data_IF_208561819038
#
_entry.id   IF_208561819038
#
_cell.length_a   1.000
_cell.length_b   1.000
_cell.length_c   1.000
_cell.angle_alpha   90.00
_cell.angle_beta   90.00
_cell.angle_gamma   90.00
#
_symmetry.space_group_name_H-M   'P 1'
#
loop_
_entity.id
_entity.type
_entity.pdbx_description
1 polymer ?
#
# COMPACT_ATOMS: atom_id res chain seq x y z
N UNK A 1 -6.09 17.31 9.91
CA UNK A 1 -7.41 17.67 9.11
C UNK A 1 -7.51 15.91 8.24
N UNK A 2 -8.80 15.60 9.26
CA UNK A 2 -9.19 14.55 7.96
C UNK A 2 -9.65 14.78 6.97
N UNK A 3 -9.37 13.40 6.05
CA UNK A 3 -10.00 13.31 4.79
C UNK A 3 -10.92 14.12 4.24
N UNK A 4 -10.43 15.68 3.62
CA UNK A 4 -11.79 16.26 3.54
C UNK A 4 -13.00 15.73 2.35
N UNK A 5 -13.95 15.79 2.67
CA UNK A 5 -15.23 14.91 2.12
C UNK A 5 -14.76 15.49 0.65
N UNK A 6 -14.45 16.38 -0.01
CA UNK A 6 -14.44 16.46 -1.30
C UNK A 6 -12.87 16.58 -1.67
N UNK A 7 -11.97 15.97 -1.11
CA UNK A 7 -11.17 15.91 -1.86
C UNK A 7 -10.35 14.82 -2.72
N UNK A 8 -9.88 14.86 -3.65
CA UNK A 8 -9.63 13.47 -4.44
C UNK A 8 -9.19 12.15 -3.78
N UNK A 9 -9.09 11.83 -3.19
CA UNK A 9 -8.82 10.91 -1.75
C UNK A 9 -10.09 10.37 -1.44
N UNK A 10 -11.37 11.64 -1.53
CA UNK A 10 -12.70 10.37 -0.86
C UNK A 10 -12.79 10.41 -2.21
N UNK A 11 -13.43 11.35 -3.62
CA UNK A 11 -13.32 10.70 -4.65
C UNK A 11 -12.82 9.37 -5.31
N UNK A 12 -11.50 8.99 -4.72
CA UNK A 12 -11.20 7.77 -5.45
C UNK A 12 -11.68 6.58 -5.43
N UNK A 13 -11.52 6.67 -3.36
CA UNK A 13 -12.31 5.43 -2.44
C UNK A 13 -13.54 5.51 -2.45
N UNK A 14 -14.61 6.43 -3.29
CA UNK A 14 -15.79 6.33 -3.84
C UNK A 14 -16.07 5.51 -5.17
N UNK A 15 -14.96 5.97 -6.18
CA UNK A 15 -15.15 4.80 -7.15
C UNK A 15 -14.65 3.70 -6.92
N UNK A 16 -13.39 3.45 -6.26
CA UNK A 16 -13.65 1.98 -6.05
C UNK A 16 -14.64 1.25 -5.24
N UNK A 17 -15.00 1.92 -4.60
CA UNK A 17 -16.46 1.16 -3.90
C UNK A 17 -17.73 1.35 -5.24
N UNK A 18 -18.01 1.93 -5.56
CA UNK A 18 -18.70 1.87 -6.70
C UNK A 18 -18.51 1.07 -7.68
N UNK A 19 -17.15 0.46 -8.03
CA UNK A 19 -17.08 -0.62 -9.19
C UNK A 19 -16.48 -1.82 -8.47
N UNK A 20 -16.87 -2.10 -7.00
CA UNK A 20 -16.86 -3.41 -6.60
C UNK A 20 -15.67 -3.78 -6.28
N UNK A 21 -14.32 -2.71 -6.66
CA UNK A 21 -13.27 -3.26 -6.60
C UNK A 21 -12.41 -3.73 -4.76
N UNK A 22 -12.23 -4.57 -4.39
CA UNK A 22 -11.27 -4.96 -3.16
C UNK A 22 -10.38 -3.25 -3.05
N UNK A 23 -9.76 -2.82 -2.29
CA UNK A 23 -9.05 -2.18 -1.63
C UNK A 23 -8.30 -2.29 -0.15
N UNK A 24 -7.04 -1.80 -0.56
CA UNK A 24 -6.35 -2.00 0.97
C UNK A 24 -5.52 -0.42 0.79
N UNK A 25 -5.51 -0.24 2.05
CA UNK A 25 -4.83 1.30 2.23
C UNK A 25 -3.71 1.19 3.53
N UNK A 26 -2.91 1.62 3.28
CA UNK A 26 -1.65 1.64 3.87
C UNK A 26 -1.92 1.58 5.52
N UNK A 27 -1.41 0.80 6.66
CA UNK A 27 -1.48 0.60 7.89
C UNK A 27 -1.44 2.54 8.71
N UNK A 28 -0.74 3.65 8.10
CA UNK A 28 -0.49 4.98 8.75
C UNK A 28 -1.80 5.48 8.29
N UNK A 29 -2.52 5.47 6.70
CA UNK A 29 -3.59 5.74 6.62
C UNK A 29 -5.20 5.53 7.05
N UNK A 30 -4.63 4.20 7.68
CA UNK A 30 -6.07 3.51 8.29
C UNK A 30 -6.21 3.98 9.70
N UNK A 31 -5.02 4.24 10.17
CA UNK A 31 -4.93 4.65 11.82
C UNK A 31 -5.25 6.53 11.67
N UNK A 32 -4.75 7.45 10.49
CA UNK A 32 -5.55 8.54 10.28
C UNK A 32 -7.16 8.67 10.16
N UNK A 33 -7.59 7.82 9.45
CA UNK A 33 -8.82 7.69 9.28
C UNK A 33 -10.12 7.29 10.22
N UNK A 34 -9.22 6.20 10.88
CA UNK A 34 -10.06 5.79 12.36
C UNK A 34 -9.82 6.41 13.53
N UNK A 35 -9.46 7.97 13.52
CA UNK A 35 -8.78 8.93 14.77
C UNK A 35 -8.11 8.21 15.61
N UNK A 36 -7.67 7.07 15.35
CA UNK A 36 -6.32 6.46 16.49
C UNK A 36 -5.11 7.41 16.28
N UNK A 37 -4.44 7.69 15.03
CA UNK A 37 -3.32 9.07 14.99
C UNK A 37 -4.20 10.16 14.36
N UNK A 38 -3.22 11.16 14.83
CA UNK A 38 -3.31 12.45 14.47
C UNK A 38 -2.61 12.87 13.44
N UNK A 39 -1.84 12.36 13.08
CA UNK A 39 -0.52 12.34 12.09
C UNK A 39 -1.29 12.16 10.84
N UNK A 40 -1.48 13.40 10.08
CA UNK A 40 -2.18 13.26 8.41
C UNK A 40 -0.58 12.86 7.48
N UNK A 41 -0.75 11.65 6.97
CA UNK A 41 -0.28 11.04 6.04
C UNK A 41 -0.35 12.28 4.59
N UNK A 42 0.79 12.45 3.76
CA UNK A 42 1.42 13.53 3.21
C UNK A 42 0.28 12.83 1.76
N UNK A 43 0.51 11.51 1.74
CA UNK A 43 -0.61 11.12 0.67
C UNK A 43 -1.03 9.78 1.33
N UNK A 44 -2.00 9.28 0.98
CA UNK A 44 -2.56 8.13 0.77
C UNK A 44 -2.53 7.44 -0.33
N UNK A 45 -1.77 5.86 0.02
CA UNK A 45 -1.57 4.77 -0.63
C UNK A 45 -3.24 3.79 -0.83
N UNK A 46 -3.22 3.28 -2.26
CA UNK A 46 -4.06 2.57 -2.12
C UNK A 46 -3.64 1.60 -3.31
N UNK A 47 -3.93 0.05 -2.37
CA UNK A 47 -3.71 -1.47 -2.94
C UNK A 47 -4.70 -2.10 -3.85
N UNK A 48 -4.62 -2.60 -4.85
CA UNK A 48 -5.85 -3.63 -5.07
C UNK A 48 -5.82 -4.36 -6.31
N UNK A 49 -6.26 -5.34 -6.15
CA UNK A 49 -6.31 -6.38 -7.48
C UNK A 49 -6.05 -5.67 -9.04
N UNK A 50 -5.12 -5.89 -9.77
CA UNK A 50 -5.38 -5.03 -11.14
C UNK A 50 -6.44 -5.87 -11.58
N UNK A 51 -6.24 -7.47 -11.65
CA UNK A 51 -7.28 -7.82 -12.39
C UNK A 51 -8.97 -7.25 -12.59
N UNK A 52 -9.05 -6.96 -11.17
CA UNK A 52 -10.38 -6.24 -10.82
C UNK A 52 -10.55 -4.53 -11.65
N UNK A 53 -9.70 -3.97 -11.41
CA UNK A 53 -9.28 -2.44 -12.15
C UNK A 53 -8.28 -2.50 -13.18
N UNK A 54 -8.60 -2.35 -14.25
CA UNK A 54 -7.42 -2.18 -15.38
C UNK A 54 -7.48 -1.24 -16.02
N UNK A 55 -8.37 -0.03 -15.57
CA UNK A 55 -8.29 1.27 -16.17
C UNK A 55 -7.36 2.44 -15.45
N UNK A 56 -7.10 3.04 -16.28
CA UNK A 56 -6.46 4.20 -15.56
C UNK A 56 -7.08 5.66 -15.08
N UNK A 57 -7.28 5.74 -14.21
CA UNK A 57 -8.20 6.75 -13.11
C UNK A 57 -7.27 8.02 -13.25
N UNK A 58 -8.25 9.08 -13.25
CA UNK A 58 -7.05 10.51 -13.10
C UNK A 58 -8.10 11.40 -12.59
N UNK A 59 -7.90 12.07 -11.05
CA UNK A 59 -8.78 12.95 -10.33
C UNK A 59 -7.36 13.81 -10.37
N UNK A 60 -7.63 15.03 -10.37
CA UNK A 60 -7.11 15.95 -11.05
C UNK A 60 -5.63 15.40 -10.79
N UNK A 61 -4.78 16.00 -9.81
CA UNK A 61 -3.42 15.64 -10.08
C UNK A 61 -2.72 14.14 -9.49
N UNK A 62 -4.02 13.40 -9.14
CA UNK A 62 -3.73 11.39 -8.79
C UNK A 62 -4.03 11.08 -10.15
N UNK A 63 -3.13 9.59 -10.00
CA UNK A 63 -3.47 8.85 -11.34
C UNK A 63 -3.42 7.73 -10.38
N UNK A 64 -4.59 6.64 -10.80
CA UNK A 64 -4.48 5.24 -10.12
C UNK A 64 -4.64 4.83 -11.53
N UNK A 65 -3.34 3.71 -11.67
CA UNK A 65 -3.28 2.72 -12.60
C UNK A 65 -2.75 1.05 -12.19
N UNK A 66 -2.71 0.22 -12.80
CA UNK A 66 -2.10 -1.67 -12.56
C UNK A 66 -0.62 -1.50 -12.39
N UNK A 67 -0.45 -0.17 -12.10
CA UNK A 67 1.38 -0.61 -11.88
C UNK A 67 1.52 0.08 -10.13
N UNK A 68 1.66 -0.85 -9.65
CA UNK A 68 2.25 -0.78 -8.18
C UNK A 68 3.15 -2.55 -8.27
N UNK A 69 4.40 -2.32 -8.93
CA UNK A 69 5.11 -3.22 -8.88
C UNK A 69 5.96 -2.52 -7.63
N UNK A 70 5.39 -3.56 -6.67
CA UNK A 70 6.43 -3.58 -4.98
C UNK A 70 7.23 -4.76 -5.53
N UNK A 71 7.97 -4.90 -6.06
CA UNK A 71 9.09 -5.37 -6.17
C UNK A 71 9.71 -5.82 -4.57
N UNK A 72 9.17 -6.34 -3.33
CA UNK A 72 9.78 -6.71 -2.31
C UNK A 72 11.13 -6.99 -2.54
N UNK A 73 12.32 -6.39 -2.08
CA UNK A 73 13.45 -7.47 -2.47
C UNK A 73 13.30 -7.98 -1.12
N UNK A 74 13.18 -9.43 -1.34
CA UNK A 74 13.33 -10.52 -0.06
C UNK A 74 15.08 -11.14 -0.80
N UNK A 75 15.82 -10.06 0.02
CA UNK A 75 17.12 -11.23 0.24
C UNK A 75 16.92 -12.28 1.07
N UNK A 76 17.07 -13.80 0.56
CA UNK A 76 17.58 -14.68 1.51
C UNK A 76 18.33 -14.64 2.26
N UNK A 77 17.89 -14.17 3.38
CA UNK A 77 18.73 -14.21 4.27
C UNK A 77 18.99 -15.83 4.50
N UNK A 78 20.39 -15.84 3.72
CA UNK A 78 20.74 -17.38 3.79
C UNK A 78 21.87 -17.89 5.61
N UNK A 79 21.23 -18.21 6.19
CA UNK A 79 22.21 -18.62 7.12
C UNK A 79 23.07 -19.19 7.22
N UNK A 80 24.13 -18.55 7.08
CA UNK A 80 25.64 -19.36 7.49
C UNK A 80 25.58 -20.45 8.29
N UNK A 81 25.51 -21.65 8.10
CA UNK A 81 25.95 -22.80 8.91
C UNK A 81 27.70 -22.69 9.36
N UNK A 82 27.68 -22.27 10.93
CA UNK A 82 28.37 -22.69 11.34
C UNK A 82 29.18 -23.98 11.15
N UNK A 83 29.96 -23.66 10.75
CA UNK A 83 30.99 -25.58 10.48
C UNK A 83 32.17 -25.32 11.66
N UNK A 84 31.23 -26.26 12.93
CA UNK A 84 33.04 -26.73 13.86
C UNK A 84 33.72 -27.62 13.35
N UNK A 85 34.72 -26.85 12.89
CA UNK A 85 35.27 -27.93 12.79
C UNK A 85 36.44 -28.45 14.16
N UNK A 86 35.92 -29.32 14.64
CA UNK A 86 37.01 -30.12 16.01
C UNK A 86 38.15 -30.55 14.98
N UNK A 87 39.08 -29.94 15.33
CA UNK A 87 40.49 -30.87 15.35
C UNK A 87 41.08 -31.76 16.43
N UNK A 88 40.71 -32.50 15.97
CA UNK A 88 42.21 -33.68 16.69
C UNK A 88 42.87 -33.03 16.40
N UNK A 89 43.67 -32.65 16.97
CA UNK A 89 45.45 -33.04 17.38
C UNK A 89 46.08 -32.78 18.89
#
# INVERSE_FOLDING_TARGET
MPTNPGGSDALMREILKMKGVDFEMDNLSLQSLSGESTQIPSSVHYSWNPKQFNRKLVVGNRVLGTSQKTESMVTPVFATPILTTSWLA
#
